data_IF_319667544060
#
_entry.id   IF_319667544060
#
_cell.length_a   1.000
_cell.length_b   1.000
_cell.length_c   1.000
_cell.angle_alpha   90.00
_cell.angle_beta   90.00
_cell.angle_gamma   90.00
#
_symmetry.space_group_name_H-M   'P 1'
#
loop_
_entity.id
_entity.type
_entity.pdbx_description
1 polymer ?
#
# COMPACT_ATOMS: atom_id res chain seq x y z
N UNK A 1 -5.31 5.06 -6.57
CA UNK A 1 -4.64 4.51 -5.40
C UNK A 1 -5.02 5.78 -4.18
N UNK A 2 -4.63 6.90 -4.21
CA UNK A 2 -5.49 8.11 -3.50
C UNK A 2 -6.76 7.75 -2.84
N UNK A 3 -7.67 7.45 -3.56
CA UNK A 3 -9.38 7.47 -2.82
C UNK A 3 -8.85 6.40 -1.35
N UNK A 4 -8.09 5.19 -2.23
CA UNK A 4 -8.31 4.05 -0.61
C UNK A 4 -7.34 5.01 0.32
N UNK A 5 -6.53 5.59 -0.19
CA UNK A 5 -5.40 6.29 1.09
C UNK A 5 -6.36 6.92 1.91
N UNK A 6 -7.16 8.05 1.72
CA UNK A 6 -8.12 8.92 1.52
C UNK A 6 -9.19 8.20 2.76
N UNK A 7 -9.61 7.15 2.43
CA UNK A 7 -10.51 6.50 2.78
C UNK A 7 -9.67 5.84 4.14
N UNK A 8 -8.30 5.71 4.50
CA UNK A 8 -7.47 4.69 5.49
C UNK A 8 -7.58 5.80 6.50
N UNK A 9 -7.23 6.93 6.09
CA UNK A 9 -7.04 8.49 6.80
C UNK A 9 -8.22 8.90 7.91
N UNK A 10 -9.56 8.64 7.25
CA UNK A 10 -10.52 8.97 7.79
C UNK A 10 -10.97 7.89 8.99
N UNK A 11 -10.65 6.65 9.19
CA UNK A 11 -10.67 5.61 9.55
C UNK A 11 -9.83 5.95 10.64
N UNK A 12 -7.93 5.97 10.20
CA UNK A 12 -7.31 6.10 11.22
C UNK A 12 -7.87 7.75 12.35
N UNK A 13 -8.12 8.08 11.50
CA UNK A 13 -8.67 9.43 12.54
C UNK A 13 -9.75 9.19 13.57
N UNK A 14 -10.70 8.66 13.14
CA UNK A 14 -11.56 8.26 14.03
C UNK A 14 -12.31 7.36 14.70
N UNK A 15 -11.04 5.89 14.49
CA UNK A 15 -11.16 4.75 15.04
C UNK A 15 -10.24 5.33 16.37
N UNK A 16 -11.59 4.57 17.27
CA UNK A 16 -11.10 3.98 18.69
C UNK A 16 -9.95 2.60 18.82
N UNK A 17 -10.06 2.22 18.43
CA UNK A 17 -8.89 0.83 17.90
C UNK A 17 -7.68 1.42 17.95
N UNK A 18 -7.18 2.52 17.08
CA UNK A 18 -5.65 2.90 16.96
C UNK A 18 -5.26 3.77 18.70
N UNK A 19 -4.59 3.24 18.63
CA UNK A 19 -4.03 4.10 19.83
C UNK A 19 -3.54 6.16 19.73
N UNK A 20 -4.16 6.54 20.64
CA UNK A 20 -4.15 8.26 20.07
C UNK A 20 -2.70 8.14 20.29
N UNK A 21 -1.41 7.59 20.98
CA UNK A 21 0.13 8.13 20.65
C UNK A 21 0.52 7.58 19.49
N UNK A 22 0.08 6.61 18.43
CA UNK A 22 0.15 6.37 17.52
C UNK A 22 -0.57 6.52 16.21
N UNK A 23 -1.99 7.43 16.33
CA UNK A 23 -2.36 8.20 15.04
C UNK A 23 -1.46 9.29 14.40
N UNK A 24 -0.44 10.19 14.95
CA UNK A 24 0.14 11.04 14.50
C UNK A 24 0.86 10.32 13.32
N UNK A 25 1.85 8.96 13.84
CA UNK A 25 2.79 8.92 12.88
C UNK A 25 2.50 7.48 11.97
N UNK A 26 1.01 7.09 11.90
CA UNK A 26 0.06 6.76 11.10
C UNK A 26 0.09 7.45 10.30
N UNK A 27 -0.78 8.36 10.58
CA UNK A 27 -1.29 9.51 9.32
C UNK A 27 -0.27 10.78 8.63
N UNK A 28 1.28 10.55 9.25
CA UNK A 28 2.07 10.85 8.45
C UNK A 28 2.50 10.28 7.51
N UNK A 29 2.96 9.00 7.45
CA UNK A 29 2.72 7.82 6.51
C UNK A 29 1.93 7.76 4.99
N UNK A 30 0.70 7.87 5.66
CA UNK A 30 -0.47 7.83 5.12
C UNK A 30 -0.39 9.16 4.02
N UNK A 31 -0.14 10.29 4.09
CA UNK A 31 0.14 11.45 3.44
C UNK A 31 0.87 11.40 2.77
N UNK A 32 2.53 11.25 3.17
CA UNK A 32 3.71 10.93 2.32
C UNK A 32 3.43 9.77 1.04
N UNK A 33 2.24 8.77 1.28
CA UNK A 33 2.18 7.59 0.37
C UNK A 33 1.02 8.49 -0.67
N UNK A 34 0.33 8.98 -0.27
CA UNK A 34 -0.62 10.26 -1.05
C UNK A 34 -0.16 11.26 -1.80
N UNK A 35 0.82 11.38 -1.35
CA UNK A 35 1.93 12.64 -2.23
C UNK A 35 2.93 11.88 -3.08
N UNK A 36 3.31 10.33 -2.54
CA UNK A 36 4.27 9.44 -3.94
C UNK A 36 3.80 9.35 -5.14
N UNK A 37 2.21 9.38 -5.38
CA UNK A 37 1.38 9.49 -6.51
C UNK A 37 2.34 9.66 -7.63
N UNK A 38 3.34 10.84 -8.03
CA UNK A 38 4.09 11.14 -9.06
C UNK A 38 5.36 10.04 -9.35
N UNK A 39 5.40 8.39 -8.24
CA UNK A 39 6.21 7.66 -8.51
C UNK A 39 5.85 6.30 -8.85
N UNK A 40 3.79 6.31 -8.88
CA UNK A 40 3.68 5.04 -9.04
C UNK A 40 3.71 4.75 -10.18
N UNK A 41 4.04 5.51 -11.61
CA UNK A 41 4.84 5.00 -12.87
C UNK A 41 5.75 3.76 -12.88
N UNK A 42 6.27 3.52 -12.10
CA UNK A 42 7.87 2.90 -11.66
C UNK A 42 7.59 1.45 -10.54
N UNK A 43 6.27 1.71 -9.96
CA UNK A 43 6.55 0.47 -8.91
C UNK A 43 5.65 -0.41 -10.30
N UNK A 44 4.72 -0.11 -10.79
CA UNK A 44 3.96 -1.39 -11.41
C UNK A 44 4.55 -2.04 -12.20
N UNK A 45 5.55 -1.30 -13.14
CA UNK A 45 6.89 -1.71 -14.24
C UNK A 45 7.28 -3.08 -13.10
N UNK A 46 7.66 -2.32 -11.86
CA UNK A 46 8.99 -3.46 -11.23
C UNK A 46 8.19 -4.82 -10.61
N UNK A 47 6.81 -4.26 -10.34
CA UNK A 47 6.26 -5.45 -9.91
C UNK A 47 5.30 -6.76 -11.25
N UNK A 48 5.55 -6.33 -12.48
CA UNK A 48 5.30 -6.55 -13.29
C UNK A 48 6.28 -7.81 -13.42
N UNK A 49 7.92 -6.90 -13.91
CA UNK A 49 9.08 -7.52 -14.29
C UNK A 49 8.90 -8.66 -12.81
N UNK A 50 9.00 -8.79 -11.39
CA UNK A 50 8.68 -9.33 -10.25
C UNK A 50 7.97 -10.60 -10.58
N UNK A 51 6.70 -10.47 -11.06
CA UNK A 51 5.89 -11.12 -10.87
C UNK A 51 5.87 -12.36 -11.93
N UNK A 52 6.42 -11.97 -13.29
CA UNK A 52 6.71 -12.86 -14.22
C UNK A 52 8.22 -13.62 -13.93
N UNK A 53 9.13 -13.50 -12.73
CA UNK A 53 10.06 -13.95 -12.18
C UNK A 53 9.70 -15.00 -11.41
N UNK A 54 8.62 -14.82 -10.85
CA UNK A 54 8.18 -16.20 -9.60
C UNK A 54 7.10 -16.57 -10.23
N UNK A 55 6.26 -16.53 -11.19
CA UNK A 55 4.79 -17.45 -12.04
C UNK A 55 5.56 -18.93 -11.89
N UNK A 56 6.94 -19.23 -12.37
CA UNK A 56 7.26 -20.89 -12.66
C UNK A 56 7.17 -21.24 -11.09
N UNK A 57 7.05 -21.10 -9.54
CA UNK A 57 7.46 -21.29 -8.73
C UNK A 57 6.21 -21.63 -8.13
N UNK A 58 4.91 -20.62 -8.79
CA UNK A 58 3.72 -20.20 -7.80
C UNK A 58 2.93 -21.70 -8.66
N UNK A 59 3.20 -21.80 -9.91
CA UNK A 59 2.63 -22.94 -10.80
C UNK A 59 3.57 -24.52 -10.15
N UNK A 60 4.35 -24.47 -10.04
CA UNK A 60 4.73 -25.70 -9.37
C UNK A 60 4.03 -25.73 -7.71
N UNK A 61 3.89 -24.92 -7.12
CA UNK A 61 3.27 -24.75 -6.18
C UNK A 61 1.47 -25.13 -6.03
N UNK A 62 1.10 -24.92 -7.30
CA UNK A 62 -0.42 -25.15 -7.37
C UNK A 62 -1.18 -23.80 -7.56
N UNK A 63 -0.38 -22.73 -7.07
CA UNK A 63 -1.16 -21.62 -6.60
C UNK A 63 -2.45 -20.89 -7.10
N UNK A 64 -1.65 -21.15 -8.90
CA UNK A 64 -1.98 -20.54 -10.15
C UNK A 64 -2.49 -21.93 -11.25
#
# INVERSE_FOLDING_TARGET
>A
MKEKIEEVIEYVQTSEKVSEENKPLILEKLEEWREEDEAINDISVRFQNWWMEMEPIFAELGWI
#
